data_IF_009300676896
#
_entry.id   IF_009300676896
#
_cell.length_a   1.000
_cell.length_b   1.000
_cell.length_c   1.000
_cell.angle_alpha   90.00
_cell.angle_beta   90.00
_cell.angle_gamma   90.00
#
_symmetry.space_group_name_H-M   'P 1'
#
loop_
_entity.id
_entity.type
_entity.pdbx_description
1 polymer ?
#
# COMPACT_ATOMS: atom_id res chain seq x y z
N UNK A 1 -11.32 6.26 3.14
CA UNK A 1 -9.55 6.40 3.02
C UNK A 1 -9.32 7.29 2.72
N UNK A 2 -8.58 8.20 2.74
CA UNK A 2 -7.43 8.79 2.33
C UNK A 2 -5.83 9.30 2.69
N UNK A 3 -5.50 8.59 2.16
CA UNK A 3 -3.66 8.55 1.67
C UNK A 3 -2.92 9.93 0.80
N UNK A 4 -2.24 10.30 1.52
CA UNK A 4 -0.94 11.16 1.12
C UNK A 4 0.54 10.55 1.46
N UNK A 5 1.36 10.68 0.52
CA UNK A 5 2.45 10.57 0.51
C UNK A 5 3.12 11.67 -0.49
N UNK A 6 3.91 12.11 0.27
CA UNK A 6 5.14 13.37 -0.60
C UNK A 6 6.55 13.48 0.22
N UNK A 7 7.59 12.88 -0.52
CA UNK A 7 8.82 13.08 -0.08
C UNK A 7 9.73 13.02 -1.18
N UNK A 8 10.75 12.44 -0.66
CA UNK A 8 12.21 12.11 -1.53
C UNK A 8 12.93 10.94 -0.72
N UNK A 9 12.83 9.65 -1.30
CA UNK A 9 13.76 8.64 -0.53
C UNK A 9 14.98 8.46 -1.22
N UNK A 10 15.59 8.35 -0.44
CA UNK A 10 17.71 8.53 -1.09
C UNK A 10 18.05 7.21 -0.49
N UNK A 11 18.38 6.62 -1.74
CA UNK A 11 19.10 5.14 -1.15
C UNK A 11 21.04 5.83 -1.77
N UNK A 12 22.02 5.70 -0.84
CA UNK A 12 23.05 6.05 -0.89
C UNK A 12 24.16 4.89 -0.67
N UNK A 13 25.03 4.38 -1.55
CA UNK A 13 25.83 3.34 -1.66
C UNK A 13 27.30 3.86 -1.77
N UNK A 14 28.09 3.13 -0.59
CA UNK A 14 29.65 4.17 -1.04
C UNK A 14 30.66 2.64 -1.42
N UNK A 15 31.06 2.82 -2.36
CA UNK A 15 32.25 1.53 -3.14
C UNK A 15 32.87 2.35 -2.36
N UNK A 16 34.22 1.04 -1.77
CA UNK A 16 35.16 1.02 -0.95
C UNK A 16 36.00 -0.15 -1.62
N UNK A 17 35.64 -0.71 -2.57
CA UNK A 17 36.04 -2.24 -2.83
C UNK A 17 36.99 -1.97 -4.70
N UNK A 18 38.12 -2.21 -4.84
CA UNK A 18 38.78 -2.36 -5.79
C UNK A 18 37.71 -2.81 -7.22
N UNK A 19 37.15 -3.34 -7.15
CA UNK A 19 36.65 -4.51 -7.87
C UNK A 19 35.83 -3.78 -8.99
N UNK A 20 34.95 -2.83 -8.34
CA UNK A 20 34.09 -1.68 -9.34
C UNK A 20 34.72 -0.53 -10.09
N UNK A 21 35.93 -0.57 -10.33
CA UNK A 21 36.99 0.55 -11.05
C UNK A 21 37.58 -0.45 -12.01
N UNK A 22 37.50 -0.03 -12.90
CA UNK A 22 38.25 -0.58 -14.60
C UNK A 22 39.19 0.64 -14.88
N UNK A 23 40.80 0.65 -15.39
CA UNK A 23 41.50 1.27 -15.79
C UNK A 23 41.56 1.47 -17.23
N UNK A 24 41.15 2.80 -17.53
CA UNK A 24 40.97 2.86 -18.83
C UNK A 24 42.14 3.58 -20.48
N UNK A 25 42.75 3.34 -21.17
CA UNK A 25 43.91 4.14 -21.67
C UNK A 25 42.88 4.52 -23.01
N UNK A 26 43.10 5.77 -23.21
CA UNK A 26 42.43 6.44 -24.30
C UNK A 26 43.40 7.31 -25.04
N UNK A 27 43.42 7.10 -26.90
CA UNK A 27 44.66 7.88 -27.18
C UNK A 27 43.81 9.36 -27.52
N UNK A 28 43.98 10.89 -27.61
CA UNK A 28 44.05 11.60 -27.96
C UNK A 28 44.84 11.95 -29.11
N UNK A 29 44.52 12.68 -30.09
CA UNK A 29 45.37 12.84 -30.96
C UNK A 29 45.11 14.39 -31.24
N UNK A 30 47.01 14.76 -30.89
CA UNK A 30 46.95 16.42 -31.02
C UNK A 30 47.53 16.67 -32.08
N UNK A 31 47.65 17.77 -32.66
CA UNK A 31 48.50 19.00 -33.43
C UNK A 31 49.70 19.28 -32.68
N UNK A 32 50.90 18.95 -32.92
CA UNK A 32 51.97 19.17 -32.75
C UNK A 32 52.50 20.86 -33.34
N UNK A 33 52.76 21.84 -31.83
CA UNK A 33 52.66 23.20 -32.37
C UNK A 33 54.19 23.32 -32.18
N UNK A 34 54.79 24.60 -32.62
CA UNK A 34 56.03 25.40 -31.94
C UNK A 34 55.96 25.97 -30.93
N UNK A 35 57.34 26.55 -30.00
CA UNK A 35 56.83 27.11 -29.27
C UNK A 35 55.72 28.92 -29.66
N UNK A 36 55.32 29.16 -30.78
CA UNK A 36 54.82 30.31 -30.83
C UNK A 36 53.30 30.25 -30.93
N UNK A 37 52.63 28.42 -30.45
CA UNK A 37 51.55 28.07 -30.56
C UNK A 37 51.18 27.36 -32.37
N UNK A 38 52.03 27.55 -33.06
CA UNK A 38 51.36 27.55 -34.25
C UNK A 38 51.50 25.94 -35.24
N UNK A 39 51.04 25.32 -35.83
CA UNK A 39 50.46 24.11 -36.19
C UNK A 39 52.52 23.70 -36.87
N UNK A 40 52.61 22.66 -36.21
CA UNK A 40 54.09 21.80 -37.35
C UNK A 40 53.32 21.10 -38.42
N UNK A 41 54.10 21.21 -39.89
CA UNK A 41 53.71 20.08 -41.02
C UNK A 41 54.85 19.31 -41.31
N UNK A 42 54.70 18.04 -41.62
CA UNK A 42 55.64 17.69 -42.45
C UNK A 42 56.21 18.07 -43.34
N UNK A 43 57.12 17.12 -44.18
CA UNK A 43 57.84 17.23 -45.25
C UNK A 43 57.17 17.61 -46.69
N UNK A 44 55.84 17.05 -46.35
CA UNK A 44 54.67 16.75 -47.38
C UNK A 44 53.68 17.96 -47.61
N UNK A 45 53.47 18.76 -46.40
CA UNK A 45 52.62 19.76 -45.79
C UNK A 45 51.55 19.53 -45.09
N UNK A 46 51.56 18.15 -44.62
CA UNK A 46 50.54 17.52 -43.59
C UNK A 46 50.54 18.05 -42.49
N UNK A 47 49.72 18.17 -41.52
CA UNK A 47 49.72 18.27 -39.98
C UNK A 47 50.83 17.44 -39.56
N UNK A 48 51.45 17.83 -38.70
CA UNK A 48 51.90 17.08 -37.48
C UNK A 48 50.87 16.27 -36.34
N UNK A 49 50.93 15.11 -36.44
CA UNK A 49 49.76 14.93 -35.06
C UNK A 49 51.13 13.92 -33.87
N UNK A 50 50.68 14.17 -32.52
CA UNK A 50 50.78 13.57 -31.53
C UNK A 50 50.09 12.69 -30.72
N UNK A 51 50.19 11.24 -30.83
CA UNK A 51 48.91 10.39 -29.85
C UNK A 51 49.65 10.75 -28.29
N UNK A 52 48.64 10.97 -27.36
CA UNK A 52 48.84 11.28 -26.30
C UNK A 52 48.30 10.67 -25.87
N UNK A 53 48.53 9.41 -24.95
CA UNK A 53 47.74 8.48 -24.39
C UNK A 53 47.47 8.92 -22.49
N UNK A 54 46.00 8.89 -22.36
CA UNK A 54 45.60 9.33 -20.89
C UNK A 54 45.08 8.26 -20.64
N UNK A 55 45.55 7.79 -19.56
CA UNK A 55 44.92 6.77 -18.23
C UNK A 55 43.87 7.38 -17.07
N UNK A 56 42.91 6.82 -16.96
CA UNK A 56 41.89 7.35 -16.07
C UNK A 56 41.54 5.85 -15.62
N UNK A 57 40.77 6.06 -14.67
CA UNK A 57 39.59 5.44 -13.75
C UNK A 57 38.18 5.42 -14.17
N UNK A 58 37.66 4.44 -14.86
CA UNK A 58 36.53 4.51 -14.39
C UNK A 58 35.65 3.47 -13.59
N UNK A 59 34.79 4.11 -13.44
CA UNK A 59 33.35 3.27 -12.48
C UNK A 59 32.21 3.02 -13.23
N UNK A 60 31.71 1.92 -12.85
CA UNK A 60 30.60 1.46 -13.49
C UNK A 60 29.70 1.67 -12.34
N UNK A 61 28.85 2.86 -12.62
CA UNK A 61 27.48 3.05 -11.71
C UNK A 61 26.60 2.22 -12.25
N UNK A 62 25.98 1.67 -10.91
CA UNK A 62 24.23 0.80 -11.37
C UNK A 62 23.66 1.49 -11.80
N UNK A 63 22.74 1.08 -12.72
CA UNK A 63 21.54 1.24 -12.93
C UNK A 63 20.74 2.72 -12.15
N UNK A 64 20.14 3.52 -12.75
CA UNK A 64 19.44 4.18 -11.86
C UNK A 64 19.92 5.07 -10.67
N UNK A 65 21.24 4.99 -10.44
CA UNK A 65 22.25 5.88 -9.37
C UNK A 65 22.93 7.23 -10.28
N UNK A 66 23.22 8.14 -9.52
CA UNK A 66 23.97 9.15 -9.91
C UNK A 66 25.47 8.59 -8.99
N UNK A 67 27.02 9.17 -9.70
CA UNK A 67 27.85 9.08 -8.66
C UNK A 67 28.40 10.46 -8.65
N UNK A 68 29.08 10.60 -7.43
CA UNK A 68 30.31 11.44 -7.30
C UNK A 68 31.23 11.03 -6.80
N UNK A 69 32.24 10.98 -7.47
CA UNK A 69 33.82 10.87 -7.30
C UNK A 69 34.69 11.81 -6.20
N UNK A 70 35.59 11.30 -5.18
CA UNK A 70 36.21 12.70 -4.91
C UNK A 70 37.43 12.16 -4.22
N UNK A 71 38.76 12.71 -4.25
CA UNK A 71 39.87 12.42 -3.43
C UNK A 71 40.60 11.08 -4.24
N UNK A 72 41.43 10.76 -3.83
CA UNK A 72 41.94 9.11 -4.58
C UNK A 72 42.79 8.45 -2.85
N UNK A 73 41.86 7.12 -3.46
CA UNK A 73 42.82 6.02 -2.50
C UNK A 73 44.38 5.74 -2.65
N UNK A 74 44.30 4.58 -1.81
CA UNK A 74 46.17 4.23 -1.82
C UNK A 74 46.22 3.74 -3.20
N UNK A 75 45.16 2.54 -3.36
CA UNK A 75 45.40 2.34 -4.90
C UNK A 75 45.51 3.81 -6.17
N UNK A 76 45.32 4.38 -5.92
CA UNK A 76 44.90 5.48 -6.88
C UNK A 76 43.91 5.97 -7.82
N UNK A 77 42.62 5.43 -7.39
CA UNK A 77 41.83 5.67 -8.18
C UNK A 77 40.14 6.38 -6.78
N UNK A 78 39.68 6.98 -7.68
CA UNK A 78 39.20 8.01 -6.71
C UNK A 78 38.26 7.17 -5.94
N UNK A 79 37.79 7.59 -4.44
CA UNK A 79 36.44 7.59 -4.32
C UNK A 79 34.87 7.85 -4.45
N UNK A 80 34.07 6.98 -4.92
CA UNK A 80 32.84 7.04 -5.32
C UNK A 80 31.75 6.54 -4.58
N UNK A 81 30.85 7.57 -4.27
CA UNK A 81 29.37 7.55 -3.91
C UNK A 81 28.59 7.20 -4.87
N UNK A 82 27.76 6.43 -4.61
CA UNK A 82 26.49 6.66 -5.32
C UNK A 82 25.22 6.53 -4.73
N UNK A 83 24.62 7.46 -5.23
CA UNK A 83 23.02 7.96 -4.67
C UNK A 83 22.01 7.78 -5.61
N UNK A 84 20.74 7.25 -5.39
CA UNK A 84 19.41 7.55 -6.47
C UNK A 84 18.48 8.31 -5.11
N UNK A 85 17.85 9.08 -6.11
CA UNK A 85 16.47 10.04 -5.49
C UNK A 85 15.20 9.23 -6.07
N UNK A 86 14.38 9.26 -5.53
CA UNK A 86 12.80 8.36 -5.91
C UNK A 86 12.18 9.40 -5.27
N UNK A 87 11.27 10.63 -6.12
CA UNK A 87 10.29 11.50 -5.76
C UNK A 87 9.13 10.68 -5.67
N UNK A 88 8.32 10.84 -4.71
CA UNK A 88 7.04 9.66 -4.16
C UNK A 88 5.87 11.42 -4.26
N UNK A 89 5.02 11.54 -4.43
CA UNK A 89 4.01 12.46 -4.61
C UNK A 89 2.88 11.65 -5.04
N UNK A 90 2.19 10.85 -4.16
CA UNK A 90 0.98 10.05 -4.32
C UNK A 90 -0.01 10.46 -3.45
N UNK A 91 -1.53 11.31 -4.04
CA UNK A 91 -2.76 11.69 -3.00
C UNK A 91 -3.79 10.31 -3.67
N UNK A 92 -4.41 9.61 -2.32
CA UNK A 92 -5.22 8.87 -3.14
C UNK A 92 -6.54 8.54 -2.09
N UNK A 93 -7.63 8.90 -2.87
CA UNK A 93 -8.44 9.59 -2.25
C UNK A 93 -9.72 8.30 -1.85
N UNK A 94 -10.21 7.46 -1.22
CA UNK A 94 -11.84 6.24 -1.53
C UNK A 94 -13.12 6.86 -0.54
N UNK A 95 -14.24 6.54 -1.90
CA UNK A 95 -14.87 6.86 -0.15
C UNK A 95 -16.33 5.62 -0.61
N UNK A 96 -16.71 4.80 -0.08
CA UNK A 96 -17.25 4.01 -0.18
C UNK A 96 -18.67 3.76 0.86
N UNK A 97 -19.47 3.85 0.04
CA UNK A 97 -21.15 3.75 1.28
C UNK A 97 -21.81 2.12 0.90
N UNK A 98 -22.18 1.62 1.50
CA UNK A 98 -23.01 0.61 1.45
C UNK A 98 -24.15 0.46 2.32
N UNK A 99 -25.61 0.47 1.59
CA UNK A 99 -26.74 0.09 2.64
C UNK A 99 -27.20 -1.19 2.07
N UNK A 100 -27.59 -1.48 2.61
CA UNK A 100 -28.02 -3.17 2.67
C UNK A 100 -29.74 -2.97 3.78
N UNK A 101 -31.03 -3.17 2.90
CA UNK A 101 -32.41 -3.03 4.04
C UNK A 101 -33.02 -4.38 3.52
N UNK A 102 -32.68 -5.70 4.67
CA UNK A 102 -33.12 -6.36 4.68
C UNK A 102 -34.77 -6.11 5.27
N UNK A 103 -35.56 -6.83 4.91
CA UNK A 103 -36.90 -7.08 5.71
C UNK A 103 -37.45 -8.70 5.29
N UNK A 104 -38.22 -8.60 6.95
CA UNK A 104 -39.17 -9.97 6.75
C UNK A 104 -40.40 -9.55 7.75
N UNK A 105 -41.28 -10.19 7.06
CA UNK A 105 -42.57 -10.60 7.78
C UNK A 105 -42.91 -11.35 8.38
N UNK A 106 -43.70 -11.85 9.93
CA UNK A 106 -44.01 -12.99 10.54
C UNK A 106 -44.85 -12.48 11.86
N UNK A 107 -45.08 -14.10 11.92
CA UNK A 107 -46.20 -13.67 13.13
C UNK A 107 -46.02 -13.60 14.47
N UNK A 108 -46.67 -12.97 15.10
CA UNK A 108 -46.10 -13.03 16.69
C UNK A 108 -45.97 -14.12 17.32
N UNK A 109 -44.04 -13.82 18.10
CA UNK A 109 -43.65 -15.20 18.64
C UNK A 109 -42.98 -16.23 17.40
N UNK A 110 -42.78 -15.64 16.41
CA UNK A 110 -42.69 -16.40 15.64
C UNK A 110 -41.02 -16.29 15.19
N UNK A 111 -40.21 -17.09 14.94
CA UNK A 111 -38.88 -16.72 14.28
C UNK A 111 -39.24 -16.54 12.84
N UNK A 112 -38.34 -15.50 12.42
CA UNK A 112 -37.96 -15.61 11.14
C UNK A 112 -36.88 -15.33 10.77
N UNK A 113 -36.12 -16.09 9.44
CA UNK A 113 -34.81 -15.67 8.92
C UNK A 113 -34.78 -14.97 7.44
N UNK A 114 -34.03 -13.99 6.98
CA UNK A 114 -33.56 -13.96 5.81
C UNK A 114 -32.40 -14.14 5.55
N UNK A 115 -31.91 -15.01 4.51
CA UNK A 115 -30.13 -14.52 3.92
C UNK A 115 -30.73 -14.26 2.78
N UNK A 116 -29.76 -13.16 2.28
CA UNK A 116 -29.34 -12.58 0.94
C UNK A 116 -27.95 -12.64 0.72
N UNK A 117 -27.40 -13.67 -0.12
CA UNK A 117 -26.14 -13.62 -0.33
C UNK A 117 -25.72 -14.67 -0.89
N UNK A 118 -24.23 -15.01 -1.23
CA UNK A 118 -23.50 -16.24 -1.99
C UNK A 118 -22.87 -17.29 -1.30
N UNK A 119 -22.93 -18.17 -1.44
CA UNK A 119 -22.26 -19.15 -0.89
C UNK A 119 -21.02 -19.43 -1.40
N UNK A 120 -19.80 -19.31 -0.39
CA UNK A 120 -18.22 -18.96 -0.70
C UNK A 120 -17.64 -20.25 -0.91
N UNK A 121 -17.01 -20.86 -1.27
CA UNK A 121 -15.99 -22.03 -1.17
C UNK A 121 -14.77 -21.91 -0.45
N UNK A 122 -14.51 -22.21 0.97
CA UNK A 122 -13.86 -22.28 1.41
C UNK A 122 -13.02 -23.92 1.69
N UNK A 123 -11.24 -23.91 1.12
CA UNK A 123 -10.73 -25.02 0.84
C UNK A 123 -10.40 -25.43 2.40
N UNK A 124 -10.97 -26.60 3.13
CA UNK A 124 -10.26 -26.96 4.44
C UNK A 124 -9.37 -28.54 3.87
N UNK A 125 -7.81 -28.46 4.86
CA UNK A 125 -7.45 -29.12 4.61
C UNK A 125 -7.29 -30.17 5.88
N UNK A 126 -7.89 -31.30 5.97
CA UNK A 126 -7.62 -32.39 7.18
C UNK A 126 -6.27 -33.23 7.26
N UNK A 127 -5.91 -33.17 7.95
CA UNK A 127 -4.58 -33.79 8.14
C UNK A 127 -4.66 -34.94 9.12
N UNK A 128 -4.70 -36.33 8.33
CA UNK A 128 -5.20 -37.52 9.70
C UNK A 128 -4.24 -38.68 9.12
N UNK A 129 -3.42 -39.10 10.35
CA UNK A 129 -2.34 -40.12 9.69
C UNK A 129 -1.22 -40.12 8.66
N UNK A 130 -0.89 -38.25 8.61
CA UNK A 130 -0.03 -38.15 7.14
C UNK A 130 -0.80 -37.88 6.01
N UNK A 131 -1.77 -38.14 6.18
CA UNK A 131 -2.68 -38.24 5.06
C UNK A 131 -3.43 -36.89 4.75
N UNK A 132 -2.93 -36.03 3.60
CA UNK A 132 -3.32 -34.86 3.19
C UNK A 132 -4.90 -34.93 2.15
N UNK A 133 -6.03 -34.46 3.33
CA UNK A 133 -7.17 -34.75 2.42
C UNK A 133 -7.62 -33.07 2.62
N UNK A 134 -8.15 -32.79 1.21
CA UNK A 134 -8.66 -31.23 0.76
C UNK A 134 -10.33 -31.48 0.72
N UNK A 135 -11.00 -30.75 1.78
CA UNK A 135 -12.09 -30.98 1.51
C UNK A 135 -12.82 -29.56 1.13
N UNK A 136 -13.65 -29.05 -0.16
CA UNK A 136 -14.42 -27.74 -0.25
C UNK A 136 -15.49 -27.97 0.59
N UNK A 137 -15.66 -26.90 2.04
CA UNK A 137 -17.11 -26.44 2.56
C UNK A 137 -17.83 -25.08 1.70
N UNK A 138 -18.56 -24.91 2.15
CA UNK A 138 -19.07 -24.07 1.46
C UNK A 138 -20.14 -22.72 3.12
N UNK A 139 -19.46 -21.35 3.00
CA UNK A 139 -19.87 -20.67 3.86
C UNK A 139 -20.95 -19.32 2.84
N UNK A 140 -21.56 -19.62 4.08
CA UNK A 140 -22.88 -18.29 3.33
C UNK A 140 -22.22 -16.72 4.14
N UNK A 141 -22.20 -15.96 2.40
CA UNK A 141 -21.72 -14.62 2.91
C UNK A 141 -23.07 -13.97 2.55
N UNK A 142 -23.06 -12.82 3.27
CA UNK A 142 -24.10 -12.04 2.36
C UNK A 142 -25.37 -11.35 3.78
N UNK A 143 -26.01 -10.60 3.66
CA UNK A 143 -26.91 -10.20 4.93
C UNK A 143 -28.13 -11.50 5.74
N UNK A 144 -28.28 -11.76 6.71
CA UNK A 144 -28.79 -12.36 7.28
C UNK A 144 -29.64 -11.49 8.30
N UNK A 145 -30.58 -11.82 8.65
CA UNK A 145 -31.30 -11.17 9.48
C UNK A 145 -32.31 -12.54 10.19
N UNK A 146 -32.14 -12.92 11.53
CA UNK A 146 -32.79 -13.30 12.52
C UNK A 146 -33.70 -12.30 13.01
N UNK A 147 -34.90 -12.94 13.22
CA UNK A 147 -36.02 -11.91 14.12
C UNK A 147 -37.05 -12.83 14.33
N UNK A 148 -37.05 -12.32 16.25
CA UNK A 148 -38.07 -12.77 16.74
C UNK A 148 -38.81 -12.10 17.74
N UNK A 149 -40.07 -11.23 17.16
CA UNK A 149 -41.11 -10.14 17.44
C UNK A 149 -41.91 -11.22 19.12
N UNK A 150 -42.23 -10.18 19.49
CA UNK A 150 -43.48 -10.45 20.78
C UNK A 150 -43.93 -9.14 20.98
N UNK A 151 -45.37 -9.35 20.94
CA UNK A 151 -46.02 -7.96 20.61
C UNK A 151 -46.98 -7.98 21.84
N UNK A 152 -46.66 -7.15 22.89
CA UNK A 152 -47.34 -6.91 24.58
C UNK A 152 -49.06 -6.53 24.08
N UNK A 153 -49.79 -6.27 24.89
CA UNK A 153 -51.27 -6.09 24.91
C UNK A 153 -51.19 -4.55 24.64
N UNK A 154 -50.37 -4.11 25.38
CA UNK A 154 -50.18 -2.14 25.19
C UNK A 154 -49.75 -1.92 23.38
N UNK A 155 -49.26 -2.99 22.96
CA UNK A 155 -49.15 -2.50 21.27
C UNK A 155 -47.61 -2.62 21.46
N UNK A 156 -46.45 -2.78 22.20
CA UNK A 156 -45.22 -2.59 21.94
C UNK A 156 -44.49 -3.78 21.87
N UNK A 157 -43.78 -4.01 20.48
CA UNK A 157 -42.87 -4.98 20.15
C UNK A 157 -41.77 -4.88 20.37
N UNK A 158 -41.46 -5.80 21.69
CA UNK A 158 -40.38 -6.77 22.20
C UNK A 158 -39.41 -7.97 21.08
N UNK A 159 -38.23 -7.63 20.41
CA UNK A 159 -37.80 -8.57 19.39
C UNK A 159 -36.62 -8.47 19.92
N UNK A 160 -36.38 -10.10 19.83
CA UNK A 160 -35.13 -10.40 19.43
C UNK A 160 -34.63 -10.01 17.72
N UNK A 161 -33.09 -9.89 17.81
CA UNK A 161 -33.06 -9.37 16.50
C UNK A 161 -31.05 -9.44 16.30
N UNK A 162 -31.28 -10.77 15.66
CA UNK A 162 -29.74 -10.86 15.18
C UNK A 162 -29.55 -10.61 13.88
N UNK A 163 -28.91 -9.50 13.24
CA UNK A 163 -28.40 -8.80 12.04
C UNK A 163 -26.89 -9.03 11.63
N UNK A 164 -26.72 -10.21 11.08
CA UNK A 164 -25.21 -9.95 10.07
C UNK A 164 -25.15 -9.67 8.75
N UNK A 165 -23.67 -8.80 8.27
CA UNK A 165 -23.73 -8.37 7.01
C UNK A 165 -22.31 -9.25 6.99
N UNK A 166 -22.01 -10.22 6.00
CA UNK A 166 -20.29 -10.62 5.27
C UNK A 166 -20.35 -10.29 4.20
N UNK A 167 -18.91 -9.51 4.20
CA UNK A 167 -18.60 -9.32 2.69
C UNK A 167 -17.10 -9.81 2.53
N UNK A 168 -17.50 -11.08 1.48
CA UNK A 168 -15.83 -12.14 1.10
C UNK A 168 -14.78 -11.09 0.29
N UNK A 169 -13.85 -11.39 0.52
CA UNK A 169 -12.52 -10.43 -0.12
C UNK A 169 -11.71 -11.71 -0.61
N UNK A 170 -11.29 -11.74 -2.14
CA UNK A 170 -10.15 -12.91 -2.30
C UNK A 170 -8.62 -12.24 -1.99
N UNK A 171 -8.26 -13.09 -1.39
CA UNK A 171 -6.89 -12.28 -1.22
C UNK A 171 -5.94 -13.52 -2.17
N UNK A 172 -5.55 -13.24 -3.18
CA UNK A 172 -4.91 -14.02 -4.42
C UNK A 172 -3.45 -14.68 -4.08
N UNK A 173 -2.85 -13.89 -3.12
CA UNK A 173 -1.56 -14.67 -2.33
C UNK A 173 -1.90 -16.22 -2.08
N UNK A 174 -2.82 -15.72 -1.38
CA UNK A 174 -3.50 -17.38 -0.48
C UNK A 174 -4.71 -18.47 -0.91
N UNK A 175 -4.75 -17.83 -2.31
CA UNK A 175 -6.41 -18.22 -3.20
C UNK A 175 -7.38 -18.70 -2.10
N UNK A 176 -7.45 -17.84 -1.53
CA UNK A 176 -8.87 -18.18 -0.28
C UNK A 176 -9.97 -16.56 0.27
N UNK A 177 -10.66 -16.85 0.29
CA UNK A 177 -11.80 -15.84 0.91
C UNK A 177 -11.20 -15.35 2.30
N UNK A 178 -11.21 -14.25 2.59
CA UNK A 178 -11.52 -13.63 4.01
C UNK A 178 -12.81 -12.92 3.95
N UNK A 179 -13.61 -13.35 5.00
CA UNK A 179 -15.03 -12.64 5.34
C UNK A 179 -14.41 -11.83 6.61
N UNK A 180 -15.22 -10.54 5.93
CA UNK A 180 -15.37 -9.57 6.86
C UNK A 180 -16.46 -8.98 7.36
N UNK A 181 -17.19 -10.03 8.43
CA UNK A 181 -18.31 -10.17 9.25
C UNK A 181 -18.44 -8.88 10.10
N UNK A 182 -19.80 -8.24 10.46
CA UNK A 182 -20.78 -7.27 11.08
C UNK A 182 -21.75 -7.42 11.53
N UNK A 183 -21.72 -7.78 13.19
CA UNK A 183 -22.60 -8.82 13.55
C UNK A 183 -23.54 -7.77 14.76
N UNK A 184 -25.07 -7.88 14.74
CA UNK A 184 -24.86 -7.27 16.38
C UNK A 184 -26.64 -8.31 16.94
N UNK A 185 -26.21 -8.86 17.52
CA UNK A 185 -27.19 -9.67 18.48
C UNK A 185 -28.21 -8.94 19.52
N UNK A 186 -29.10 -8.54 19.80
CA UNK A 186 -29.84 -8.14 20.81
C UNK A 186 -30.92 -7.78 20.94
N UNK A 187 -31.97 -7.73 22.22
CA UNK A 187 -33.27 -7.32 22.28
C UNK A 187 -33.67 -6.08 22.95
N UNK A 188 -34.41 -6.22 21.60
CA UNK A 188 -35.23 -4.53 21.55
C UNK A 188 -36.24 -4.39 21.93
N UNK A 189 -37.10 -3.03 22.37
CA UNK A 189 -38.40 -3.15 22.70
C UNK A 189 -38.67 -1.81 21.66
N UNK A 190 -39.90 -1.75 20.76
CA UNK A 190 -40.19 -0.52 20.35
C UNK A 190 -41.54 -0.92 20.52
N UNK A 191 -41.97 0.85 19.56
CA UNK A 191 -43.58 0.74 19.45
C UNK A 191 -43.64 0.64 17.59
N UNK A 192 -45.03 0.26 17.42
CA UNK A 192 -45.30 0.09 15.90
C UNK A 192 -44.67 1.21 15.11
N UNK A 193 -43.74 1.24 14.13
CA UNK A 193 -43.63 1.97 13.05
C UNK A 193 -42.46 3.11 13.31
N UNK A 194 -41.32 3.52 14.85
CA UNK A 194 -40.69 3.93 15.78
C UNK A 194 -39.27 3.24 14.51
N UNK A 195 -38.18 3.63 14.50
CA UNK A 195 -37.29 3.47 14.43
C UNK A 195 -36.10 3.58 15.65
N UNK A 196 -35.55 2.61 15.74
CA UNK A 196 -34.24 2.49 16.91
C UNK A 196 -33.32 2.26 15.84
N UNK A 197 -31.98 3.15 16.55
CA UNK A 197 -30.55 2.58 16.32
C UNK A 197 -29.91 1.27 17.23
N UNK A 198 -30.06 -0.08 16.53
CA UNK A 198 -29.31 -1.04 17.66
C UNK A 198 -27.88 -0.96 17.54
N UNK A 199 -27.26 -1.31 16.92
CA UNK A 199 -25.65 -0.25 17.27
C UNK A 199 -24.58 0.34 16.35
N UNK A 200 -23.48 0.57 16.62
CA UNK A 200 -22.63 1.27 15.45
C UNK A 200 -21.13 1.21 15.82
N UNK A 201 -20.53 1.68 15.13
CA UNK A 201 -19.28 1.42 15.11
C UNK A 201 -18.60 2.75 14.35
N UNK A 202 -17.48 3.52 14.99
CA UNK A 202 -16.94 4.85 14.38
C UNK A 202 -15.41 3.84 14.59
N UNK A 203 -14.53 4.03 13.53
CA UNK A 203 -13.35 3.49 13.70
C UNK A 203 -12.91 4.29 12.83
N UNK A 204 -11.48 4.46 13.70
CA UNK A 204 -10.52 5.84 12.53
C UNK A 204 -9.13 5.56 13.00
N UNK A 205 -8.75 4.91 11.73
CA UNK A 205 -7.43 4.36 11.65
C UNK A 205 -6.16 5.44 11.49
N UNK A 206 -5.12 5.97 12.05
CA UNK A 206 -4.30 7.13 11.46
C UNK A 206 -2.82 6.66 11.75
N UNK A 207 -2.75 6.24 10.25
CA UNK A 207 -1.14 6.23 10.17
C UNK A 207 -0.21 7.17 9.45
N UNK A 208 1.18 7.48 10.62
CA UNK A 208 1.94 8.62 9.91
C UNK A 208 3.19 7.81 9.90
N UNK A 209 3.74 7.83 8.98
CA UNK A 209 5.16 7.68 8.84
C UNK A 209 6.45 8.58 8.42
N UNK A 210 6.98 8.81 9.23
CA UNK A 210 8.09 10.10 8.97
C UNK A 210 9.25 9.08 8.64
N UNK A 211 10.47 9.87 7.69
CA UNK A 211 11.38 9.30 7.21
C UNK A 211 12.33 10.71 7.04
N UNK A 212 13.49 10.39 7.38
CA UNK A 212 14.50 11.56 7.45
C UNK A 212 16.14 11.00 7.31
N UNK A 213 16.40 11.54 6.33
CA UNK A 213 18.37 11.21 6.18
C UNK A 213 18.96 12.30 7.36
N UNK A 214 19.64 11.55 7.95
CA UNK A 214 20.13 11.82 9.49
C UNK A 214 21.06 13.09 8.66
N UNK A 215 21.17 14.32 9.45
CA UNK A 215 21.47 15.41 9.68
C UNK A 215 21.22 16.45 8.44
N UNK A 216 21.60 15.68 7.10
CA UNK A 216 20.82 16.34 5.54
C UNK A 216 19.34 16.94 6.20
N UNK A 217 18.46 15.94 6.58
CA UNK A 217 17.37 15.85 6.92
C UNK A 217 17.07 17.35 8.10
N UNK A 218 17.80 17.59 8.59
CA UNK A 218 17.53 18.60 9.84
C UNK A 218 18.38 20.34 8.92
N UNK A 219 18.53 20.44 7.44
CA UNK A 219 19.07 21.47 7.35
C UNK A 219 18.10 22.60 7.15
N UNK A 220 17.73 23.79 7.76
CA UNK A 220 17.28 24.54 7.45
C UNK A 220 16.76 24.79 5.85
N UNK A 221 16.09 25.03 5.74
CA UNK A 221 15.14 24.96 3.90
C UNK A 221 15.07 23.90 3.29
N UNK A 222 16.54 23.44 2.76
CA UNK A 222 17.00 22.24 2.25
C UNK A 222 16.50 20.63 3.20
N UNK A 223 16.31 20.45 3.91
CA UNK A 223 15.89 19.66 4.93
C UNK A 223 15.07 18.75 4.31
N UNK A 224 13.47 19.71 3.96
CA UNK A 224 12.62 19.08 3.27
C UNK A 224 12.89 18.38 1.96
N UNK A 225 13.84 18.22 1.16
CA UNK A 225 14.16 16.78 0.37
C UNK A 225 14.83 15.83 0.99
N UNK A 226 14.55 15.94 2.14
CA UNK A 226 16.00 14.80 2.72
C UNK A 226 14.52 13.85 3.63
N UNK A 227 13.80 14.66 3.12
CA UNK A 227 12.37 13.90 4.46
C UNK A 227 11.68 13.65 3.02
N UNK A 228 10.46 12.29 3.60
CA UNK A 228 9.53 11.54 2.89
C UNK A 228 8.32 11.31 4.23
N UNK A 229 7.32 12.20 4.01
CA UNK A 229 5.97 11.98 4.86
C UNK A 229 4.48 11.02 4.06
N UNK A 230 4.40 9.88 5.17
CA UNK A 230 3.61 9.23 4.03
C UNK A 230 2.81 8.75 5.26
N UNK A 231 1.10 9.26 5.11
CA UNK A 231 -0.38 9.36 5.94
C UNK A 231 -0.99 9.27 5.44
N UNK A 232 -1.22 7.99 5.69
CA UNK A 232 -2.89 7.20 5.73
C UNK A 232 -3.73 7.21 6.70
N UNK A 233 -5.31 7.72 6.61
CA UNK A 233 -6.13 7.73 7.02
C UNK A 233 -7.34 7.13 6.69
N UNK A 234 -7.66 6.34 7.75
CA UNK A 234 -9.28 5.00 7.17
C UNK A 234 -10.16 5.70 8.30
N UNK A 235 -11.10 5.82 7.85
CA UNK A 235 -12.54 6.10 8.96
C UNK A 235 -13.80 4.84 8.19
N UNK A 236 -14.22 4.38 9.25
CA UNK A 236 -15.08 3.35 8.57
C UNK A 236 -16.24 3.41 9.72
N UNK A 237 -17.67 3.77 9.68
CA UNK A 237 -18.71 4.16 10.38
C UNK A 237 -19.67 3.43 9.52
N UNK A 238 -20.22 2.78 10.73
CA UNK A 238 -21.31 1.70 10.79
C UNK A 238 -22.46 1.95 11.54
N UNK A 239 -23.90 2.32 10.83
CA UNK A 239 -24.69 2.08 11.90
C UNK A 239 -25.85 1.01 11.47
N UNK A 240 -26.58 0.62 12.62
CA UNK A 240 -27.55 -0.55 11.95
C UNK A 240 -28.71 0.02 12.93
N UNK A 241 -29.91 0.36 12.23
CA UNK A 241 -31.23 0.83 12.20
C UNK A 241 -32.05 -0.17 11.93
N UNK A 242 -33.61 -0.55 12.99
CA UNK A 242 -34.40 -1.27 13.10
C UNK A 242 -35.61 -0.83 12.98
N UNK A 243 -36.28 -1.09 12.33
CA UNK A 243 -37.95 -0.44 12.16
C UNK A 243 -38.58 -1.88 11.80
N UNK A 244 -39.98 -1.44 12.76
CA UNK A 244 -40.60 -2.28 12.88
C UNK A 244 -42.17 -2.05 13.20
N UNK A 245 -42.87 -2.92 12.42
CA UNK A 245 -44.39 -2.44 12.20
C UNK A 245 -45.04 -3.68 11.87
N UNK A 246 -46.54 -3.47 13.14
CA UNK A 246 -47.37 -4.43 12.90
C UNK A 246 -48.21 -4.17 12.03
N UNK A 247 -48.98 -5.19 11.32
CA UNK A 247 -49.55 -4.88 9.91
C UNK A 247 -51.36 -5.58 10.59
N UNK A 248 -51.82 -4.50 10.43
CA UNK A 248 -53.31 -4.97 10.83
C UNK A 248 -53.97 -5.62 9.41
N UNK A 249 -54.47 -6.85 9.59
CA UNK A 249 -55.15 -7.19 8.35
C UNK A 249 -57.09 -6.93 8.82
#
# INVERSE_FOLDING_TARGET
>A
SHSKEIGIDWDFKALTGSGEYHRESWNEQRYVTDDAGNIKYDKNGNPRMRNIEHNGWNVKIPEGYAGISYGRSVAGHPYTAFFRANLNALVSTGKARILARPNVVTMNGREAEILIGNKIPVIVEHVDNGVRTTTTEYRDAGIKLTYTPRISADGEITANVNAEVSTPYLVPEMRAYRIITRQANTLVRLRSGDMLTIGGLIDKEENKTFRKVPILGDIPLLGKLFQSKSRSLEESEIVIIIKAEILDR
#
